data_IF_397873341656
#
_entry.id   IF_397873341656
#
_cell.length_a   1.000
_cell.length_b   1.000
_cell.length_c   1.000
_cell.angle_alpha   90.00
_cell.angle_beta   90.00
_cell.angle_gamma   90.00
#
_symmetry.space_group_name_H-M   'P 1'
#
loop_
_entity.id
_entity.type
_entity.pdbx_description
1 polymer ?
#
# COMPACT_ATOMS: atom_id res chain seq x y z
N UNK A 1 -2.78 -47.36 35.69
CA UNK A 1 -3.35 -49.19 35.71
C UNK A 1 -4.61 -48.53 36.00
N UNK A 2 -5.32 -48.08 36.67
CA UNK A 2 -7.23 -47.26 36.55
C UNK A 2 -7.38 -47.01 35.41
N UNK A 3 -6.51 -45.38 35.10
CA UNK A 3 -6.43 -44.55 33.85
C UNK A 3 -7.29 -45.44 32.13
N UNK A 4 -6.07 -46.95 32.59
CA UNK A 4 -6.13 -47.57 31.03
C UNK A 4 -7.80 -47.97 30.68
N UNK A 5 -8.11 -48.99 32.35
CA UNK A 5 -9.77 -49.49 31.96
C UNK A 5 -10.55 -48.60 31.62
N UNK A 6 -10.57 -47.11 32.11
CA UNK A 6 -11.59 -46.35 32.32
C UNK A 6 -11.04 -45.60 30.41
N UNK A 7 -10.13 -46.17 29.76
CA UNK A 7 -9.94 -45.27 28.75
C UNK A 7 -10.62 -46.54 27.68
N UNK A 8 -10.30 -47.46 27.50
CA UNK A 8 -11.25 -49.02 27.09
C UNK A 8 -12.95 -48.90 27.03
N UNK A 9 -13.22 -48.89 28.55
CA UNK A 9 -14.23 -48.87 28.63
C UNK A 9 -15.20 -47.86 27.74
N UNK A 10 -14.81 -46.28 27.67
CA UNK A 10 -15.05 -44.86 27.33
C UNK A 10 -14.91 -45.36 25.76
N UNK A 11 -14.16 -45.76 25.49
CA UNK A 11 -13.98 -46.20 23.61
C UNK A 11 -15.02 -47.10 23.31
N UNK A 12 -15.03 -48.22 24.03
CA UNK A 12 -16.09 -49.19 23.78
C UNK A 12 -17.72 -49.06 23.85
N UNK A 13 -17.57 -47.64 25.03
CA UNK A 13 -18.91 -47.39 24.56
C UNK A 13 -19.31 -46.19 23.95
N UNK A 14 -18.26 -45.32 23.09
CA UNK A 14 -18.72 -44.38 22.04
C UNK A 14 -18.68 -45.53 21.19
N UNK A 15 -18.24 -46.99 20.86
CA UNK A 15 -18.38 -47.39 19.42
C UNK A 15 -19.83 -47.91 19.59
N UNK A 16 -20.16 -48.84 20.62
CA UNK A 16 -21.84 -49.18 21.02
C UNK A 16 -22.84 -47.79 20.73
N UNK A 17 -22.76 -46.75 20.95
CA UNK A 17 -23.57 -45.94 21.00
C UNK A 17 -23.36 -45.53 19.45
N UNK A 18 -22.48 -45.02 18.65
CA UNK A 18 -22.20 -44.88 17.66
C UNK A 18 -22.86 -45.82 16.24
N UNK A 19 -22.73 -47.12 16.36
CA UNK A 19 -23.57 -48.32 15.93
C UNK A 19 -24.56 -48.19 16.29
N UNK A 20 -25.29 -48.15 17.65
CA UNK A 20 -27.14 -47.92 17.72
C UNK A 20 -27.46 -46.81 17.36
N UNK A 21 -26.94 -45.74 17.49
CA UNK A 21 -27.14 -44.35 16.70
C UNK A 21 -27.42 -44.20 15.07
N UNK A 22 -26.54 -44.82 14.16
CA UNK A 22 -26.38 -45.30 13.04
C UNK A 22 -27.44 -46.04 12.51
N UNK A 23 -27.28 -47.63 13.30
CA UNK A 23 -28.04 -48.52 12.72
C UNK A 23 -29.92 -48.40 13.40
N UNK A 24 -30.43 -47.68 14.64
CA UNK A 24 -31.47 -47.40 15.37
C UNK A 24 -32.00 -45.99 15.25
N UNK A 25 -31.39 -44.97 15.88
CA UNK A 25 -31.75 -43.48 15.77
C UNK A 25 -31.92 -42.75 14.50
N UNK A 26 -30.91 -42.71 13.46
CA UNK A 26 -31.17 -42.44 12.31
C UNK A 26 -32.32 -42.72 11.37
N UNK A 27 -32.70 -44.17 11.22
CA UNK A 27 -33.45 -44.33 10.53
C UNK A 27 -34.68 -44.24 10.79
N UNK A 28 -35.18 -43.50 12.62
CA UNK A 28 -36.56 -43.78 13.01
C UNK A 28 -36.70 -41.88 13.30
N UNK A 29 -35.55 -41.52 12.65
CA UNK A 29 -35.68 -39.69 13.19
C UNK A 29 -36.64 -38.91 12.23
N UNK A 30 -37.72 -38.23 12.67
CA UNK A 30 -38.65 -38.22 11.07
C UNK A 30 -38.33 -36.38 10.76
N UNK A 31 -37.35 -35.83 11.47
CA UNK A 31 -36.63 -34.92 10.92
C UNK A 31 -35.33 -35.45 10.21
N UNK A 32 -34.45 -36.29 10.18
CA UNK A 32 -33.56 -36.42 8.97
C UNK A 32 -34.28 -37.15 7.97
N UNK A 33 -35.10 -37.47 8.16
CA UNK A 33 -35.84 -38.15 7.11
C UNK A 33 -36.56 -37.62 6.20
N UNK A 34 -37.19 -36.47 6.68
CA UNK A 34 -37.76 -34.98 5.88
C UNK A 34 -36.96 -34.87 5.11
N UNK A 35 -35.33 -34.38 5.64
CA UNK A 35 -34.32 -33.61 5.07
C UNK A 35 -33.46 -34.49 4.46
N UNK A 36 -33.62 -35.43 3.34
CA UNK A 36 -33.24 -36.91 3.23
C UNK A 36 -31.74 -37.10 3.71
N UNK A 37 -31.45 -36.83 5.22
CA UNK A 37 -30.15 -37.08 5.39
C UNK A 37 -30.34 -38.44 6.04
N UNK A 38 -31.11 -39.52 6.51
CA UNK A 38 -31.22 -40.22 6.69
C UNK A 38 -30.48 -41.14 5.86
N UNK A 39 -30.42 -41.04 4.29
CA UNK A 39 -29.55 -42.04 3.42
C UNK A 39 -28.24 -41.53 3.51
N UNK A 40 -27.84 -40.24 3.90
CA UNK A 40 -26.49 -40.15 3.73
C UNK A 40 -25.65 -40.37 4.83
N UNK A 41 -26.52 -40.16 6.15
CA UNK A 41 -25.50 -40.53 7.56
C UNK A 41 -25.33 -42.28 7.55
N UNK A 42 -24.56 -43.15 6.93
CA UNK A 42 -24.00 -44.10 7.18
C UNK A 42 -23.10 -44.58 7.63
N UNK A 43 -22.13 -43.79 7.65
CA UNK A 43 -20.62 -44.00 8.60
C UNK A 43 -20.34 -42.94 9.53
N UNK A 44 -19.25 -42.98 10.54
CA UNK A 44 -18.62 -42.38 10.92
C UNK A 44 -18.40 -40.81 10.84
N UNK A 45 -17.69 -41.35 9.53
CA UNK A 45 -17.14 -39.96 8.75
C UNK A 45 -18.60 -39.04 8.67
N UNK A 46 -19.66 -40.01 7.52
CA UNK A 46 -20.74 -38.69 7.69
C UNK A 46 -21.34 -38.14 8.53
N UNK A 47 -21.35 -38.83 9.88
CA UNK A 47 -21.55 -38.16 11.29
C UNK A 47 -20.38 -36.59 11.66
N UNK A 48 -19.40 -37.31 11.57
CA UNK A 48 -18.31 -36.65 11.46
C UNK A 48 -18.65 -35.13 11.00
N UNK A 49 -18.75 -35.29 9.59
CA UNK A 49 -19.09 -34.43 8.97
C UNK A 49 -20.26 -33.42 9.42
N UNK A 50 -21.60 -34.03 9.77
CA UNK A 50 -22.37 -33.68 9.58
C UNK A 50 -22.39 -33.01 10.92
N UNK A 51 -22.02 -33.41 12.15
CA UNK A 51 -22.41 -32.98 13.40
C UNK A 51 -20.92 -31.96 13.53
N UNK A 52 -19.94 -32.00 13.05
CA UNK A 52 -18.43 -30.72 12.81
C UNK A 52 -17.35 -31.47 13.97
N UNK A 53 -17.74 -32.77 14.61
CA UNK A 53 -17.06 -33.25 15.57
C UNK A 53 -16.59 -34.79 15.28
N UNK A 54 -15.37 -34.70 15.87
CA UNK A 54 -14.84 -36.39 15.35
C UNK A 54 -15.13 -37.39 16.26
N UNK A 55 -16.26 -38.39 15.93
CA UNK A 55 -16.66 -39.16 16.98
C UNK A 55 -15.74 -40.44 17.65
N UNK A 56 -14.64 -40.54 17.22
CA UNK A 56 -14.04 -41.36 16.77
C UNK A 56 -12.51 -40.94 17.78
N UNK A 57 -12.39 -39.86 17.98
CA UNK A 57 -11.64 -39.47 19.18
C UNK A 57 -11.52 -40.51 20.60
N UNK A 58 -10.28 -40.97 21.06
CA UNK A 58 -9.83 -41.61 22.60
C UNK A 58 -10.44 -40.39 23.31
N UNK A 59 -10.09 -40.72 24.38
CA UNK A 59 -10.20 -40.06 25.84
C UNK A 59 -8.98 -39.77 26.00
N UNK A 60 -7.65 -40.38 25.82
CA UNK A 60 -6.51 -39.69 25.68
C UNK A 60 -6.21 -38.46 25.06
N UNK A 61 -7.07 -37.86 24.21
CA UNK A 61 -6.83 -36.31 23.99
C UNK A 61 -7.90 -35.50 24.57
N UNK A 62 -7.01 -34.89 25.84
CA UNK A 62 -7.80 -33.89 26.31
C UNK A 62 -7.82 -32.58 25.66
N UNK A 63 -9.54 -31.98 25.51
CA UNK A 63 -10.04 -30.91 24.83
C UNK A 63 -11.37 -30.14 26.07
N UNK A 64 -11.01 -28.98 26.09
CA UNK A 64 -11.90 -27.65 26.43
C UNK A 64 -13.22 -27.76 25.74
N UNK A 65 -14.68 -27.76 26.39
CA UNK A 65 -15.98 -27.77 25.65
C UNK A 65 -15.96 -26.51 24.77
N UNK A 66 -15.63 -25.27 24.96
CA UNK A 66 -14.60 -24.25 24.32
C UNK A 66 -14.43 -24.80 23.07
N UNK A 67 -13.08 -25.21 23.22
CA UNK A 67 -12.19 -25.53 22.28
C UNK A 67 -12.56 -26.21 21.01
N UNK A 68 -13.72 -26.57 20.97
CA UNK A 68 -14.11 -28.08 20.94
C UNK A 68 -15.47 -27.33 19.76
N UNK A 69 -16.18 -26.29 20.51
CA UNK A 69 -17.19 -25.47 19.73
C UNK A 69 -16.39 -24.71 18.75
N UNK A 70 -15.17 -24.14 18.92
CA UNK A 70 -14.34 -23.20 18.03
C UNK A 70 -13.92 -23.84 16.99
N UNK A 71 -13.61 -25.26 16.89
CA UNK A 71 -13.22 -25.95 15.83
C UNK A 71 -14.06 -26.77 15.19
N UNK A 72 -15.40 -27.06 15.40
CA UNK A 72 -16.74 -27.37 14.82
C UNK A 72 -17.13 -26.32 13.98
N UNK A 73 -17.09 -25.00 14.54
CA UNK A 73 -17.20 -23.86 13.54
C UNK A 73 -16.21 -23.10 12.79
N UNK A 74 -15.03 -23.55 13.33
CA UNK A 74 -14.05 -23.24 12.01
C UNK A 74 -14.41 -23.75 10.88
N UNK A 75 -14.29 -25.82 10.95
CA UNK A 75 -14.64 -26.18 10.04
C UNK A 75 -15.95 -26.13 9.45
N UNK A 76 -17.04 -25.66 9.89
CA UNK A 76 -18.08 -25.48 9.48
C UNK A 76 -17.73 -24.16 8.11
N UNK A 77 -17.14 -23.31 8.94
CA UNK A 77 -17.12 -21.35 7.80
C UNK A 77 -15.48 -22.30 7.00
N UNK A 78 -14.84 -22.98 7.33
CA UNK A 78 -14.18 -23.29 6.01
C UNK A 78 -14.90 -24.25 5.33
N UNK A 79 -16.02 -25.02 5.57
CA UNK A 79 -17.13 -25.80 4.41
C UNK A 79 -17.54 -25.19 3.23
N UNK A 80 -18.06 -24.11 3.92
CA UNK A 80 -18.82 -23.15 3.41
C UNK A 80 -17.86 -21.77 2.82
N UNK A 81 -16.67 -21.87 2.40
CA UNK A 81 -16.07 -21.17 1.99
C UNK A 81 -15.22 -22.16 0.67
N UNK A 82 -15.37 -23.50 1.04
CA UNK A 82 -14.83 -24.38 -0.09
C UNK A 82 -15.83 -24.78 -1.23
N UNK A 83 -17.36 -24.16 -0.52
CA UNK A 83 -18.54 -24.77 -1.40
C UNK A 83 -19.05 -25.97 -0.73
N UNK A 84 -18.59 -26.36 0.06
CA UNK A 84 -18.81 -27.85 0.74
C UNK A 84 -20.26 -28.16 1.31
N UNK A 85 -20.71 -26.99 1.92
CA UNK A 85 -22.06 -26.93 2.50
C UNK A 85 -23.01 -26.99 1.78
N UNK A 86 -24.23 -27.86 2.08
CA UNK A 86 -25.59 -27.30 1.07
C UNK A 86 -26.05 -26.12 1.12
N UNK A 87 -26.39 -26.00 -0.12
CA UNK A 87 -26.61 -24.20 -0.29
C UNK A 87 -25.79 -22.90 -0.63
N UNK A 88 -24.36 -23.35 -0.13
CA UNK A 88 -22.94 -22.87 -0.75
C UNK A 88 -22.49 -23.05 -1.87
N UNK A 89 -23.02 -24.00 -2.50
CA UNK A 89 -22.16 -24.52 -3.86
C UNK A 89 -22.10 -23.46 -5.08
N UNK A 90 -23.53 -22.60 -5.07
CA UNK A 90 -23.56 -21.81 -6.13
C UNK A 90 -23.20 -20.06 -5.68
N UNK A 91 -23.31 -20.25 -4.44
CA UNK A 91 -23.11 -18.52 -3.87
C UNK A 91 -22.39 -18.68 -2.08
N UNK A 92 -20.88 -18.88 -2.67
CA UNK A 92 -20.05 -18.90 -0.90
C UNK A 92 -19.98 -16.85 -0.98
N UNK A 93 -19.06 -17.26 0.15
CA UNK A 93 -18.43 -15.78 0.88
C UNK A 93 -18.57 -15.08 -0.18
N UNK A 94 -18.48 -13.50 0.13
CA UNK A 94 -18.10 -12.91 -0.87
C UNK A 94 -16.32 -12.57 -0.53
N UNK A 95 -16.22 -12.06 -1.72
CA UNK A 95 -14.63 -11.61 -1.67
C UNK A 95 -13.99 -11.34 -0.36
N UNK A 96 -15.59 -10.12 -0.04
CA UNK A 96 -14.27 -8.99 1.40
C UNK A 96 -14.45 -10.01 2.65
N UNK A 97 -15.74 -10.67 2.60
CA UNK A 97 -15.67 -11.81 4.13
C UNK A 97 -14.49 -12.99 3.87
N UNK A 98 -14.43 -13.25 2.73
CA UNK A 98 -13.27 -14.46 2.48
C UNK A 98 -12.45 -13.90 2.74
N UNK A 99 -11.51 -12.72 2.61
CA UNK A 99 -10.04 -12.04 3.31
C UNK A 99 -10.40 -12.11 4.32
N UNK A 100 -11.56 -11.47 5.10
CA UNK A 100 -11.55 -11.13 6.09
C UNK A 100 -11.93 -12.42 7.15
N UNK A 101 -12.11 -13.50 6.50
CA UNK A 101 -12.12 -14.80 7.72
C UNK A 101 -10.51 -15.49 6.88
N UNK A 102 -9.50 -15.33 6.41
CA UNK A 102 -8.69 -15.69 5.93
C UNK A 102 -7.11 -14.87 6.69
N UNK A 103 -7.57 -13.64 6.55
CA UNK A 103 -6.39 -12.52 7.24
C UNK A 103 -6.72 -12.88 8.56
N UNK A 104 -7.71 -12.48 9.24
CA UNK A 104 -8.14 -11.83 10.83
C UNK A 104 -9.12 -13.19 11.86
N UNK A 105 -9.67 -13.95 10.84
CA UNK A 105 -10.70 -14.53 12.01
C UNK A 105 -10.38 -16.23 11.64
N UNK A 106 -9.44 -16.47 10.91
CA UNK A 106 -9.52 -17.83 10.52
C UNK A 106 -8.86 -19.14 12.11
N UNK A 107 -8.10 -18.14 12.92
CA UNK A 107 -7.30 -19.19 13.93
C UNK A 107 -7.38 -17.90 15.39
N UNK A 108 -8.00 -18.39 16.16
CA UNK A 108 -7.77 -17.66 17.53
C UNK A 108 -6.83 -16.90 17.73
N UNK A 109 -5.87 -17.40 17.70
CA UNK A 109 -4.43 -16.62 17.93
C UNK A 109 -4.29 -15.16 17.26
N UNK A 110 -4.66 -15.80 15.53
CA UNK A 110 -4.73 -14.56 14.87
C UNK A 110 -5.46 -13.05 15.58
N UNK A 111 -7.22 -13.49 15.38
CA UNK A 111 -8.39 -13.25 15.56
C UNK A 111 -7.65 -11.98 17.60
N UNK A 112 -6.92 -13.15 18.43
CA UNK A 112 -6.88 -12.37 19.63
C UNK A 112 -5.39 -11.22 19.46
N UNK A 113 -4.44 -11.46 18.34
CA UNK A 113 -3.50 -10.49 17.92
C UNK A 113 -4.23 -9.52 16.96
N UNK A 114 -5.39 -9.47 16.88
CA UNK A 114 -5.94 -8.29 15.95
C UNK A 114 -6.83 -8.00 16.77
N UNK A 115 -7.38 -8.19 18.27
CA UNK A 115 -7.92 -7.39 19.35
C UNK A 115 -6.99 -6.58 20.13
N UNK A 116 -5.34 -7.25 20.23
CA UNK A 116 -4.95 -6.89 21.09
C UNK A 116 -4.49 -5.76 20.59
N UNK A 117 -3.96 -5.72 18.75
CA UNK A 117 -3.49 -4.68 18.29
C UNK A 117 -4.50 -3.56 18.37
N UNK A 118 -5.71 -3.57 18.09
CA UNK A 118 -6.70 -2.74 18.26
C UNK A 118 -7.10 -1.87 19.95
N UNK A 119 -6.77 -2.71 21.04
CA UNK A 119 -7.28 -1.85 22.64
C UNK A 119 -5.75 -1.58 22.69
N UNK A 120 -5.20 -2.34 22.67
CA UNK A 120 -3.24 -2.19 23.45
C UNK A 120 -2.54 -2.46 21.56
N UNK A 121 -2.24 -0.97 20.77
CA UNK A 121 -1.65 -0.68 19.76
C UNK A 121 0.20 -0.60 20.51
N UNK A 122 0.54 -0.23 21.42
CA UNK A 122 1.40 0.39 22.22
C UNK A 122 2.47 -1.16 22.59
N UNK A 123 1.75 -2.29 22.79
CA UNK A 123 2.73 -3.43 22.86
C UNK A 123 2.89 -4.03 21.49
N UNK A 124 2.48 -3.62 20.14
CA UNK A 124 3.26 -3.90 18.67
C UNK A 124 3.79 -2.90 18.25
N UNK A 125 4.08 -1.62 18.92
CA UNK A 125 4.91 -0.32 17.93
C UNK A 125 6.56 -0.94 18.40
N UNK A 126 6.88 -1.29 17.55
CA UNK A 126 8.65 -1.14 17.28
C UNK A 126 8.80 0.02 16.10
N UNK A 127 9.64 0.80 16.85
CA UNK A 127 10.11 2.22 16.40
C UNK A 127 10.85 1.77 14.66
N UNK A 128 12.03 0.43 15.09
CA UNK A 128 12.78 -0.21 14.00
C UNK A 128 11.83 -0.69 13.04
N UNK A 129 10.71 -1.03 13.37
CA UNK A 129 9.89 -1.77 12.15
C UNK A 129 8.93 -0.73 11.43
N UNK A 130 9.10 0.53 12.07
CA UNK A 130 8.00 1.67 10.82
C UNK A 130 8.08 1.72 9.63
N UNK A 131 6.82 1.47 9.04
CA UNK A 131 7.14 0.86 7.38
C UNK A 131 7.17 2.10 6.60
N UNK A 132 6.56 3.44 7.13
CA UNK A 132 6.32 4.75 6.40
C UNK A 132 7.97 5.80 6.87
N UNK A 133 9.25 5.35 6.87
CA UNK A 133 10.18 5.64 7.10
C UNK A 133 10.26 7.00 5.85
N UNK A 134 10.97 8.30 6.25
CA UNK A 134 11.53 8.94 5.13
C UNK A 134 12.83 8.47 4.98
N UNK A 135 13.07 9.36 3.61
CA UNK A 135 15.16 8.97 3.20
C UNK A 135 15.76 9.77 4.23
N UNK A 136 15.66 10.97 5.12
CA UNK A 136 15.64 11.22 5.76
C UNK A 136 15.95 10.57 6.90
N UNK A 137 15.03 10.05 7.35
CA UNK A 137 15.11 9.19 8.62
C UNK A 137 15.47 7.87 8.56
N UNK A 138 16.01 7.06 7.25
CA UNK A 138 16.96 6.15 7.10
C UNK A 138 18.09 6.02 7.14
N UNK A 139 18.39 7.67 6.62
CA UNK A 139 20.00 7.86 6.54
C UNK A 139 20.26 7.84 7.84
N UNK A 140 19.20 8.71 9.07
CA UNK A 140 19.92 8.92 10.60
C UNK A 140 19.73 7.39 11.16
N UNK A 141 18.68 6.78 10.88
CA UNK A 141 19.16 5.27 10.81
C UNK A 141 20.44 4.56 10.95
N UNK A 142 20.78 4.82 9.49
CA UNK A 142 22.00 4.44 8.84
C UNK A 142 23.36 4.92 9.68
N UNK A 143 23.18 6.40 9.84
CA UNK A 143 24.03 6.83 10.47
C UNK A 143 24.35 6.46 11.72
N UNK A 144 23.45 6.21 12.42
CA UNK A 144 23.82 5.78 13.99
C UNK A 144 23.78 4.09 14.17
N UNK A 145 23.65 3.59 13.13
CA UNK A 145 24.04 2.04 13.01
C UNK A 145 25.39 1.76 12.51
N UNK A 146 25.84 2.32 12.12
CA UNK A 146 27.80 2.27 11.33
C UNK A 146 28.42 2.47 12.90
N UNK A 147 27.99 3.55 13.60
CA UNK A 147 28.72 4.25 14.68
C UNK A 147 28.72 3.81 15.36
N UNK A 148 30.37 3.91 16.63
CA UNK A 148 29.93 2.96 18.02
C UNK A 148 28.93 3.98 18.49
N UNK A 149 27.76 3.75 19.41
CA UNK A 149 27.22 4.30 20.41
C UNK A 149 27.77 4.93 21.12
N UNK A 150 28.44 6.26 20.90
CA UNK A 150 28.52 7.29 21.93
C UNK A 150 27.80 9.26 21.98
N UNK A 151 27.96 9.75 22.79
CA UNK A 151 26.92 10.21 23.04
C UNK A 151 27.72 11.63 21.76
N UNK A 152 28.52 11.66 21.66
CA UNK A 152 29.26 12.35 20.22
C UNK A 152 28.93 12.29 18.98
N UNK A 153 28.60 10.74 18.66
CA UNK A 153 28.39 9.96 17.00
C UNK A 153 27.21 10.57 16.80
N UNK A 154 26.55 10.58 18.44
CA UNK A 154 24.58 10.69 18.01
C UNK A 154 23.97 12.10 17.93
N UNK A 155 25.24 12.72 18.66
CA UNK A 155 24.92 14.22 18.30
C UNK A 155 25.15 14.81 17.06
N UNK A 156 25.82 14.22 16.53
CA UNK A 156 26.82 14.57 15.09
C UNK A 156 25.86 14.19 14.21
N UNK A 157 24.89 12.70 14.29
CA UNK A 157 23.96 12.19 13.29
C UNK A 157 22.59 12.89 13.49
N UNK A 158 21.90 13.21 15.03
CA UNK A 158 20.85 14.02 15.05
C UNK A 158 20.99 15.69 14.33
N UNK A 159 22.26 16.21 14.33
CA UNK A 159 22.60 17.87 13.72
C UNK A 159 22.85 17.67 12.20
N UNK A 160 23.41 16.44 11.51
CA UNK A 160 23.04 16.10 9.96
C UNK A 160 21.68 15.80 9.69
N UNK A 161 20.79 14.92 10.50
CA UNK A 161 19.22 14.86 10.67
C UNK A 161 18.67 16.28 10.32
N UNK A 162 18.99 17.41 11.22
CA UNK A 162 18.44 18.39 11.40
C UNK A 162 18.87 19.32 10.52
N UNK A 163 19.81 19.11 10.06
CA UNK A 163 20.27 19.77 8.98
C UNK A 163 19.90 19.59 7.48
N UNK A 164 19.62 18.14 7.03
CA UNK A 164 18.34 18.04 6.04
C UNK A 164 16.97 17.93 5.97
N UNK A 165 16.99 17.89 7.32
CA UNK A 165 15.58 18.87 7.61
C UNK A 165 15.35 20.15 7.07
N UNK A 166 15.85 20.81 7.76
CA UNK A 166 16.10 22.35 7.63
C UNK A 166 15.38 22.64 5.91
N UNK A 167 16.19 21.73 5.24
CA UNK A 167 16.44 22.30 3.76
C UNK A 167 14.66 21.67 2.86
N UNK A 168 14.43 20.64 3.55
CA UNK A 168 13.28 20.25 3.61
C UNK A 168 11.97 21.34 3.57
N UNK A 169 12.46 21.76 4.82
CA UNK A 169 11.45 22.27 5.77
C UNK A 169 11.06 23.95 5.18
N UNK A 170 12.07 24.71 4.18
CA UNK A 170 12.16 25.46 3.69
C UNK A 170 12.20 25.69 2.41
N UNK A 171 11.15 24.96 1.72
CA UNK A 171 11.25 24.77 0.20
C UNK A 171 9.95 25.30 0.29
N UNK A 172 10.40 26.11 -1.00
CA UNK A 172 8.81 26.97 -1.68
C UNK A 172 8.34 26.74 -2.82
N UNK A 173 6.72 25.94 -2.89
CA UNK A 173 6.15 25.59 -3.52
C UNK A 173 6.40 26.80 -4.81
N UNK A 174 6.34 25.83 -5.98
CA UNK A 174 6.54 26.90 -7.67
C UNK A 174 5.05 26.54 -8.45
N UNK A 175 5.18 25.09 -8.43
CA UNK A 175 3.84 25.12 -9.83
C UNK A 175 3.23 23.62 -8.99
N UNK A 176 2.37 23.23 -9.55
CA UNK A 176 1.57 22.10 -9.50
C UNK A 176 0.83 21.92 -10.69
N UNK A 177 0.74 20.16 -10.70
CA UNK A 177 -0.66 19.54 -12.02
C UNK A 177 -1.18 18.84 -11.01
N UNK A 178 -2.54 18.72 -11.97
CA UNK A 178 -3.31 17.67 -11.38
C UNK A 178 -3.80 16.76 -12.34
N UNK A 179 -3.43 15.38 -11.92
CA UNK A 179 -4.41 14.19 -12.50
C UNK A 179 -5.58 13.85 -12.64
N UNK A 180 -6.56 14.47 -13.21
CA UNK A 180 -7.84 14.78 -13.00
C UNK A 180 -8.64 15.24 -14.06
N UNK A 181 -10.00 14.85 -14.25
CA UNK A 181 -10.90 16.02 -15.37
C UNK A 181 -11.36 16.93 -14.38
N UNK A 182 -11.69 17.72 -14.96
CA UNK A 182 -12.41 19.07 -14.46
C UNK A 182 -13.69 18.94 -13.65
N UNK A 183 -14.82 17.75 -13.83
CA UNK A 183 -15.36 17.50 -12.61
C UNK A 183 -14.87 16.20 -11.74
N UNK A 184 -13.94 16.32 -11.59
CA UNK A 184 -13.82 14.72 -10.16
C UNK A 184 -12.51 15.14 -9.81
N UNK A 185 -11.90 16.64 -10.19
CA UNK A 185 -10.49 17.58 -9.13
C UNK A 185 -10.62 17.10 -7.52
N UNK A 186 -11.69 16.53 -7.18
CA UNK A 186 -11.71 16.52 -5.43
C UNK A 186 -11.30 15.31 -5.28
N UNK A 187 -11.26 14.03 -6.19
CA UNK A 187 -10.59 13.16 -5.48
C UNK A 187 -9.24 12.75 -6.46
N UNK A 188 -8.66 13.54 -7.35
CA UNK A 188 -7.56 13.47 -8.21
C UNK A 188 -6.51 13.77 -7.03
N UNK A 189 -5.05 13.17 -7.85
CA UNK A 189 -3.49 13.38 -7.28
C UNK A 189 -2.79 14.80 -7.97
N UNK A 190 -2.90 15.50 -6.90
CA UNK A 190 -2.30 16.66 -7.24
C UNK A 190 -0.70 16.61 -6.85
N UNK A 191 0.25 16.98 -7.60
CA UNK A 191 1.76 17.18 -7.86
C UNK A 191 2.00 18.11 -7.84
N UNK A 192 3.14 18.63 -7.12
CA UNK A 192 3.60 19.67 -6.95
C UNK A 192 5.40 20.04 -7.17
N UNK A 193 5.50 20.74 -7.38
CA UNK A 193 7.23 21.30 -7.15
C UNK A 193 7.44 22.50 -6.25
N UNK A 194 8.66 22.40 -5.73
CA UNK A 194 9.54 22.77 -4.87
C UNK A 194 10.80 23.26 -5.11
N UNK A 195 11.07 24.47 -4.64
CA UNK A 195 12.28 24.85 -4.94
C UNK A 195 13.01 25.35 -3.43
N UNK A 196 14.35 24.85 -2.97
CA UNK A 196 15.10 25.41 -1.95
C UNK A 196 15.57 26.98 -2.57
N UNK A 197 15.81 27.43 -0.82
CA UNK A 197 16.32 28.70 -0.87
C UNK A 197 18.04 28.46 -0.98
N UNK A 198 18.39 28.06 -0.45
CA UNK A 198 20.05 27.71 0.13
C UNK A 198 20.65 27.02 -1.43
N UNK A 199 20.20 26.08 -2.03
CA UNK A 199 20.33 25.42 -3.18
C UNK A 199 19.84 25.38 -4.00
N UNK A 200 19.68 25.36 -5.60
CA UNK A 200 19.36 25.39 -6.44
C UNK A 200 18.83 24.24 -6.73
N UNK A 201 18.08 23.38 -6.05
CA UNK A 201 17.71 22.15 -6.09
C UNK A 201 16.29 22.21 -5.95
N UNK A 202 15.76 21.47 -6.71
CA UNK A 202 14.05 21.16 -6.99
C UNK A 202 13.96 19.99 -6.70
N UNK A 203 12.41 19.76 -6.08
CA UNK A 203 12.01 18.75 -5.31
C UNK A 203 10.02 18.74 -5.33
N UNK A 204 10.08 17.18 -5.98
CA UNK A 204 8.40 17.19 -5.80
C UNK A 204 7.78 16.64 -4.65
N UNK A 205 6.52 16.29 -4.92
CA UNK A 205 5.56 15.59 -3.81
C UNK A 205 3.96 15.40 -4.16
N UNK A 206 3.81 14.67 -4.30
CA UNK A 206 2.08 14.24 -4.72
C UNK A 206 1.14 14.47 -3.36
N UNK A 207 -0.24 14.60 -3.65
CA UNK A 207 -1.37 14.64 -2.63
C UNK A 207 -2.35 14.14 -3.32
N UNK A 208 -3.39 13.17 -2.69
CA UNK A 208 -4.17 12.24 -3.16
C UNK A 208 -5.37 12.90 -1.97
N UNK A 209 -6.18 13.39 -2.68
CA UNK A 209 -7.00 14.08 -2.63
C UNK A 209 -8.15 13.03 -2.46
N UNK A 210 -7.98 11.35 -2.79
CA UNK A 210 -8.96 10.28 -2.41
C UNK A 210 -9.29 10.39 -1.09
N UNK A 211 -7.95 10.38 -0.55
CA UNK A 211 -7.72 10.08 0.84
C UNK A 211 -8.30 11.03 1.81
N UNK A 212 -9.52 11.95 1.89
CA UNK A 212 -9.95 12.48 2.25
C UNK A 212 -10.70 11.78 3.21
N UNK A 213 -10.91 12.17 5.12
CA UNK A 213 -11.25 11.45 5.48
C UNK A 213 -13.18 11.86 5.21
N UNK A 214 -13.79 11.12 5.55
CA UNK A 214 -15.72 11.22 5.56
C UNK A 214 -16.36 12.26 6.23
N UNK A 215 -16.86 12.87 6.10
CA UNK A 215 -17.86 14.01 6.79
C UNK A 215 -18.53 13.10 7.68
N UNK A 216 -18.30 13.52 9.04
CA UNK A 216 -19.20 12.76 10.17
C UNK A 216 -20.95 12.78 10.16
N UNK A 217 -21.38 13.82 9.30
CA UNK A 217 -22.65 14.43 8.49
C UNK A 217 -22.85 13.54 7.44
N UNK A 218 -21.82 12.81 7.25
CA UNK A 218 -22.07 12.28 5.91
C UNK A 218 -23.78 10.76 5.60
N UNK A 219 -24.48 11.01 5.20
CA UNK A 219 -25.50 10.20 5.27
C UNK A 219 -25.33 9.18 4.19
N UNK A 220 -25.64 8.42 4.29
CA UNK A 220 -25.83 6.92 3.55
C UNK A 220 -26.20 6.92 2.07
N UNK A 221 -26.52 8.65 1.37
CA UNK A 221 -27.12 8.27 0.07
C UNK A 221 -26.13 9.77 -0.20
N UNK A 222 -24.79 10.45 0.73
CA UNK A 222 -24.33 11.38 0.20
C UNK A 222 -22.78 11.29 0.53
N UNK A 223 -21.98 11.13 -0.32
CA UNK A 223 -20.65 10.77 0.29
C UNK A 223 -20.08 12.10 0.05
N UNK A 224 -20.25 12.71 1.19
CA UNK A 224 -19.21 14.04 1.25
C UNK A 224 -18.03 13.84 2.20
N UNK A 225 -16.89 14.15 1.77
CA UNK A 225 -15.52 14.47 1.98
C UNK A 225 -15.23 15.81 2.75
N UNK A 226 -14.68 15.67 4.16
CA UNK A 226 -14.46 17.04 4.52
C UNK A 226 -12.92 17.48 3.57
N UNK A 227 -12.97 19.31 3.63
CA UNK A 227 -12.33 19.68 2.54
C UNK A 227 -10.55 19.39 2.87
N UNK A 228 -10.06 18.87 4.23
CA UNK A 228 -8.92 19.25 4.66
C UNK A 228 -8.74 17.38 4.53
N UNK A 229 -7.30 17.51 3.50
CA UNK A 229 -6.68 16.37 3.00
C UNK A 229 -5.92 15.61 4.31
N UNK A 230 -5.88 14.25 4.33
CA UNK A 230 -5.52 13.25 5.77
C UNK A 230 -4.16 13.85 5.27
N UNK A 231 -3.10 13.32 6.65
CA UNK A 231 -1.54 13.43 6.74
C UNK A 231 -1.08 12.43 6.29
N UNK A 232 -1.77 11.32 5.84
CA UNK A 232 -1.71 9.92 4.83
C UNK A 232 -1.62 10.24 3.96
N UNK A 233 -2.07 11.25 3.24
CA UNK A 233 -2.61 11.63 1.90
C UNK A 233 -1.53 12.58 1.00
N UNK A 234 -0.54 13.05 1.96
CA UNK A 234 0.67 13.35 1.07
C UNK A 234 1.82 12.70 1.25
N UNK A 235 2.79 12.30 0.17
CA UNK A 235 3.98 11.76 -0.19
C UNK A 235 4.96 12.58 0.65
N UNK A 236 6.34 12.09 1.17
CA UNK A 236 7.50 12.75 1.34
C UNK A 236 7.78 14.00 0.10
N UNK A 237 8.43 15.06 0.15
CA UNK A 237 9.24 15.50 -0.97
C UNK A 237 10.42 14.22 -1.62
N UNK A 238 10.71 14.45 -3.12
CA UNK A 238 11.41 13.36 -3.70
C UNK A 238 12.60 14.24 -4.16
N UNK A 239 13.71 14.32 -4.41
CA UNK A 239 14.88 14.98 -5.32
C UNK A 239 14.83 15.17 -6.66
N UNK A 240 14.53 15.98 -7.50
CA UNK A 240 14.36 15.88 -8.55
C UNK A 240 16.17 16.33 -9.51
N UNK A 241 16.65 15.49 -10.34
CA UNK A 241 17.98 15.13 -10.17
C UNK A 241 18.25 16.52 -11.66
N UNK A 242 17.70 17.53 -11.45
CA UNK A 242 18.02 18.48 -12.46
C UNK A 242 19.87 19.25 -12.20
N UNK A 243 20.57 19.41 -13.50
CA UNK A 243 21.62 19.98 -13.54
C UNK A 243 21.76 21.59 -12.80
N UNK A 244 22.24 21.56 -12.30
CA UNK A 244 22.56 22.69 -11.35
C UNK A 244 23.49 23.60 -12.07
N UNK A 245 23.62 23.67 -13.12
CA UNK A 245 24.43 24.24 -13.91
C UNK A 245 24.26 24.78 -14.60
N UNK A 246 22.96 24.89 -15.39
CA UNK A 246 21.88 25.43 -16.52
C UNK A 246 21.13 26.02 -15.67
N UNK A 247 21.13 27.30 -16.79
CA UNK A 247 19.65 28.76 -16.08
C UNK A 247 18.56 28.31 -16.31
N UNK A 248 18.08 27.69 -15.67
CA UNK A 248 16.70 27.16 -15.36
C UNK A 248 15.70 27.97 -14.79
N UNK A 249 14.52 29.01 -15.72
CA UNK A 249 13.72 29.74 -14.61
C UNK A 249 13.02 28.76 -13.91
N UNK A 250 12.88 29.28 -12.72
CA UNK A 250 12.23 28.72 -11.71
C UNK A 250 10.54 28.09 -11.62
N UNK A 251 10.01 29.15 -13.01
CA UNK A 251 8.75 28.90 -13.09
C UNK A 251 8.25 28.12 -14.16
N UNK A 252 9.15 27.84 -14.78
CA UNK A 252 9.34 26.67 -16.05
C UNK A 252 9.13 25.36 -15.54
N UNK A 253 9.65 24.93 -14.33
CA UNK A 253 9.92 23.47 -13.69
C UNK A 253 7.91 22.96 -14.04
N UNK A 254 7.73 22.30 -14.45
CA UNK A 254 6.68 21.66 -14.26
C UNK A 254 6.05 20.10 -14.35
N UNK A 255 5.80 19.57 -13.04
CA UNK A 255 4.95 18.57 -13.10
C UNK A 255 4.04 17.70 -14.26
N UNK A 256 3.75 16.88 -15.17
CA UNK A 256 3.01 16.42 -16.08
C UNK A 256 2.76 14.77 -15.67
N UNK A 257 1.81 14.55 -15.50
CA UNK A 257 1.24 13.00 -15.12
C UNK A 257 0.98 12.34 -16.56
N UNK A 258 1.37 11.38 -17.45
CA UNK A 258 1.26 10.71 -18.52
C UNK A 258 1.68 9.36 -18.75
N UNK A 259 0.71 8.65 -19.26
CA UNK A 259 0.80 7.33 -19.62
C UNK A 259 1.36 6.97 -18.23
N UNK A 260 0.70 6.94 -17.41
CA UNK A 260 1.06 6.51 -16.21
C UNK A 260 2.17 6.50 -15.41
N UNK A 261 2.65 7.57 -16.07
CA UNK A 261 4.57 7.79 -15.37
C UNK A 261 4.07 9.86 -15.31
N UNK A 262 5.57 10.30 -14.20
CA UNK A 262 5.30 11.41 -14.33
C UNK A 262 6.50 12.12 -14.69
N UNK A 263 5.86 13.27 -15.49
CA UNK A 263 7.35 14.01 -15.86
C UNK A 263 7.21 15.25 -15.53
N UNK A 264 8.85 15.51 -15.19
CA UNK A 264 9.16 17.03 -15.02
C UNK A 264 9.67 17.71 -16.44
N UNK A 265 9.02 18.85 -16.79
CA UNK A 265 9.56 19.13 -17.93
C UNK A 265 10.47 20.58 -17.44
N UNK A 266 10.73 21.35 -17.97
CA UNK A 266 11.46 22.81 -17.99
C UNK A 266 12.02 23.16 -18.64
N UNK A 267 12.30 24.73 -19.40
CA UNK A 267 12.78 25.50 -20.22
C UNK A 267 14.13 25.42 -19.72
N UNK A 268 15.20 25.45 -20.56
CA UNK A 268 16.18 25.69 -20.37
C UNK A 268 16.91 27.18 -21.50
N UNK A 269 17.38 28.16 -20.17
CA UNK A 269 17.78 29.47 -21.33
C UNK A 269 18.97 29.74 -21.46
N UNK A 270 19.95 29.31 -22.70
CA UNK A 270 20.88 29.61 -22.92
C UNK A 270 21.63 30.60 -23.75
N UNK A 271 21.92 31.38 -22.80
CA UNK A 271 22.47 32.90 -23.02
C UNK A 271 23.26 33.07 -24.71
N UNK A 272 23.40 33.99 -24.97
CA UNK A 272 24.28 34.06 -26.19
C UNK A 272 25.89 34.35 -25.51
N UNK A 273 26.57 33.54 -26.41
CA UNK A 273 27.96 33.84 -26.05
C UNK A 273 28.50 34.98 -26.38
N UNK A 274 29.24 36.12 -25.95
CA UNK A 274 29.58 37.31 -26.28
C UNK A 274 31.21 37.28 -26.93
N UNK A 275 30.76 37.57 -28.32
CA UNK A 275 31.51 37.19 -29.54
C UNK A 275 32.74 38.64 -29.32
N UNK A 276 34.11 38.70 -29.24
CA UNK A 276 34.30 39.95 -29.91
C UNK A 276 35.11 40.81 -31.16
N UNK A 277 34.44 39.69 -32.07
CA UNK A 277 34.19 39.95 -33.10
C UNK A 277 32.50 40.30 -33.81
N UNK A 278 33.06 41.44 -34.48
CA UNK A 278 31.81 41.89 -35.14
C UNK A 278 30.73 40.87 -36.15
N UNK A 279 29.95 39.97 -35.44
CA UNK A 279 28.97 39.09 -36.06
C UNK A 279 28.65 39.82 -37.25
N UNK A 280 28.60 38.66 -37.99
CA UNK A 280 28.57 38.83 -39.84
C UNK A 280 26.80 39.19 -39.83
N UNK A 281 26.27 40.37 -40.49
CA UNK A 281 24.87 40.45 -40.12
C UNK A 281 24.06 39.82 -41.24
N UNK A 282 22.80 39.24 -40.62
CA UNK A 282 21.53 37.91 -40.63
C UNK A 282 21.53 38.61 -42.98
N UNK A 283 21.67 39.88 -43.14
CA UNK A 283 21.55 40.56 -44.53
C UNK A 283 22.92 40.63 -45.37
N UNK A 284 23.90 40.08 -44.27
CA UNK A 284 25.21 39.88 -45.81
C UNK A 284 24.72 38.32 -46.04
N UNK A 285 24.62 38.91 -47.49
CA UNK A 285 23.98 38.21 -48.62
C UNK A 285 25.58 38.27 -49.58
N UNK A 286 25.97 36.35 -49.70
CA UNK A 286 27.27 36.21 -50.17
C UNK A 286 26.32 35.56 -51.78
N UNK A 287 26.92 35.70 -52.85
CA UNK A 287 26.62 35.12 -54.39
C UNK A 287 26.86 34.48 -54.30
N UNK A 288 28.03 33.28 -53.91
CA UNK A 288 28.57 32.10 -53.92
C UNK A 288 28.39 31.58 -52.49
N UNK A 289 27.26 31.25 -51.77
CA UNK A 289 27.33 31.17 -50.85
C UNK A 289 26.34 29.51 -51.11
N UNK A 290 27.04 28.51 -50.40
CA UNK A 290 26.29 26.97 -50.26
C UNK A 290 25.47 27.02 -48.87
N UNK A 291 24.42 26.35 -49.26
CA UNK A 291 23.39 26.05 -47.97
C UNK A 291 23.76 25.61 -46.86
N UNK A 292 25.31 25.06 -47.01
CA UNK A 292 26.11 24.37 -45.58
C UNK A 292 26.29 25.86 -44.92
N UNK A 293 26.79 26.53 -45.74
CA UNK A 293 27.49 27.89 -45.31
C UNK A 293 26.87 28.95 -44.42
N UNK A 294 25.42 28.93 -45.46
CA UNK A 294 24.15 29.80 -45.09
C UNK A 294 23.57 29.12 -43.26
N UNK A 295 23.99 28.20 -43.65
CA UNK A 295 23.22 27.38 -42.19
C UNK A 295 24.01 27.73 -40.64
N UNK A 296 25.71 27.69 -41.47
CA UNK A 296 26.82 27.64 -40.45
C UNK A 296 26.39 29.34 -39.75
N UNK A 297 26.61 30.26 -40.53
CA UNK A 297 26.60 31.41 -40.29
C UNK A 297 25.61 32.01 -40.02
N UNK A 298 24.22 31.48 -40.15
CA UNK A 298 22.70 31.89 -39.35
C UNK A 298 22.94 31.07 -37.96
N UNK A 299 23.40 30.05 -37.76
CA UNK A 299 23.63 29.70 -36.60
C UNK A 299 24.45 29.92 -35.85
N UNK A 300 25.86 30.53 -36.00
CA UNK A 300 26.77 31.40 -35.33
C UNK A 300 25.70 32.77 -35.03
N UNK A 301 25.68 33.62 -35.78
CA UNK A 301 25.05 34.67 -35.85
C UNK A 301 23.51 34.33 -34.54
N UNK A 302 22.61 33.26 -34.75
CA UNK A 302 21.89 33.49 -33.39
C UNK A 302 22.26 33.12 -32.20
N UNK A 303 23.44 32.18 -32.20
CA UNK A 303 24.41 32.02 -31.12
C UNK A 303 24.62 32.96 -30.21
N UNK A 304 25.57 34.07 -30.95
CA UNK A 304 25.56 34.97 -30.44
C UNK A 304 24.65 36.13 -30.53
N UNK A 305 23.24 36.54 -30.66
CA UNK A 305 22.44 37.54 -30.28
C UNK A 305 21.29 37.13 -29.84
N UNK A 306 20.96 35.95 -29.99
CA UNK A 306 19.31 35.75 -29.49
C UNK A 306 19.98 34.44 -28.03
N UNK A 307 19.24 34.51 -27.15
CA UNK A 307 18.94 33.32 -25.91
C UNK A 307 18.38 32.06 -27.02
N UNK A 308 18.90 31.31 -26.55
CA UNK A 308 18.25 29.61 -27.38
C UNK A 308 17.38 29.30 -26.03
N UNK A 309 16.43 28.79 -26.31
CA UNK A 309 15.53 28.21 -25.21
C UNK A 309 15.38 26.68 -26.19
N UNK A 310 15.77 25.77 -24.52
CA UNK A 310 15.46 24.38 -24.97
C UNK A 310 14.60 24.10 -24.22
N UNK A 311 13.63 23.08 -24.61
CA UNK A 311 12.41 22.23 -23.56
C UNK A 311 13.16 21.25 -23.44
N UNK A 312 13.76 20.78 -21.92
CA UNK A 312 13.95 19.41 -21.82
C UNK A 312 12.74 18.74 -20.42
N UNK A 313 13.03 17.38 -20.27
CA UNK A 313 11.95 16.35 -19.46
C UNK A 313 12.78 15.67 -19.04
N UNK A 314 12.21 15.43 -17.99
CA UNK A 314 12.87 13.84 -17.12
C UNK A 314 11.82 13.07 -16.57
N UNK A 315 11.66 11.79 -15.96
CA UNK A 315 10.81 10.80 -15.85
C UNK A 315 11.15 9.84 -14.89
#
# INVERSE_FOLDING_TARGET
MPHTLDHQLNEKLRDAQLAFYLTHAVPKNTQLIALGLAQTLKSAEDLYTHWLLDVLVSQAVPTSRVACAIASLQQYINGISLGLEPGYEAEGLSPAQLTTWQDTLHTYSIWHAHQQLRYFPATFLNPELRSNKTDNFQQLENDINQSRIQSSSILSAVQSYLGRFEDIANLTTLNGYIDGDIDNMANSTYYFVGKSRAENTYYWRSLDMAKRAMDPSATRTSTSKKDTPEASAWSDWQLIPLPASENIPDRSVRPVYFNNRLFIIWAQVVEPTPSFSEPAQLSDFKYDEDEKQYKLRSESFLKTRLSKISLNFIY
#
